data_IF_360149777192
#
_entry.id   IF_360149777192
#
_cell.length_a   1.000
_cell.length_b   1.000
_cell.length_c   1.000
_cell.angle_alpha   90.00
_cell.angle_beta   90.00
_cell.angle_gamma   90.00
#
_symmetry.space_group_name_H-M   'P 1'
#
loop_
_entity.id
_entity.type
_entity.pdbx_description
1 polymer ?
#
# COMPACT_ATOMS: atom_id res chain seq x y z
N UNK A 1 4.48 18.98 -10.67
CA UNK A 1 3.86 17.57 -9.67
C UNK A 1 3.89 17.77 -7.93
N UNK A 2 3.02 17.58 -7.26
CA UNK A 2 3.62 17.41 -5.62
C UNK A 2 3.85 15.97 -5.63
N UNK A 3 4.58 15.82 -4.66
CA UNK A 3 5.32 14.55 -4.98
C UNK A 3 4.45 13.72 -3.35
N UNK A 4 3.61 13.03 -3.17
CA UNK A 4 3.14 12.48 -2.22
C UNK A 4 4.10 11.29 -0.98
N UNK A 5 4.62 10.62 -1.83
CA UNK A 5 5.64 9.62 -1.16
C UNK A 5 7.01 10.09 -1.95
N UNK A 6 8.42 10.07 -1.08
CA UNK A 6 9.33 9.77 -1.30
C UNK A 6 10.52 8.89 -0.82
N UNK A 7 10.65 8.32 -1.38
CA UNK A 7 11.75 6.76 -0.25
C UNK A 7 12.90 7.49 -1.07
N UNK A 8 13.86 7.32 -0.09
CA UNK A 8 15.20 7.98 -0.09
C UNK A 8 16.37 7.13 0.51
N UNK A 9 17.17 6.28 -0.45
CA UNK A 9 18.49 5.39 -0.21
C UNK A 9 17.77 4.08 0.79
N UNK A 10 16.36 3.90 0.69
CA UNK A 10 15.89 2.89 1.85
C UNK A 10 16.72 1.14 1.52
N UNK A 11 17.57 1.13 2.85
CA UNK A 11 17.94 -0.26 3.07
C UNK A 11 17.58 -1.27 4.00
N UNK A 12 17.02 -2.50 3.12
CA UNK A 12 16.47 -3.40 4.49
C UNK A 12 17.64 -4.64 4.79
N UNK A 13 17.80 -4.73 5.60
CA UNK A 13 19.18 -6.21 5.51
C UNK A 13 18.73 -7.04 6.69
N UNK A 14 18.66 -8.21 6.46
CA UNK A 14 18.28 -9.21 8.10
C UNK A 14 19.41 -9.85 8.06
N UNK A 15 19.94 -9.44 9.37
CA UNK A 15 21.31 -10.52 8.86
C UNK A 15 22.10 -10.11 8.31
N UNK A 16 22.74 -11.21 7.40
CA UNK A 16 23.87 -10.90 6.27
C UNK A 16 22.57 -10.82 4.80
N UNK A 17 21.61 -11.28 4.60
CA UNK A 17 20.86 -10.59 3.57
C UNK A 17 20.52 -9.15 3.45
N UNK A 18 20.45 -8.45 2.49
CA UNK A 18 20.41 -7.30 1.94
C UNK A 18 18.51 -7.48 0.95
N UNK A 19 17.71 -7.54 1.73
CA UNK A 19 16.75 -7.75 0.48
C UNK A 19 16.16 -6.58 -0.27
N UNK A 20 16.33 -4.91 0.31
CA UNK A 20 16.25 -4.03 -0.17
C UNK A 20 17.47 -3.16 -0.19
N UNK A 21 18.39 -2.87 -1.36
CA UNK A 21 19.27 -2.25 -1.32
C UNK A 21 19.64 -0.64 -1.57
N UNK A 22 19.16 0.79 -1.10
CA UNK A 22 19.82 2.25 -1.58
C UNK A 22 18.17 2.04 -2.63
N UNK A 23 17.35 1.67 -2.08
CA UNK A 23 16.37 2.11 -3.13
C UNK A 23 15.68 3.16 -2.97
N UNK A 24 15.20 3.96 -4.17
CA UNK A 24 14.73 5.40 -4.05
C UNK A 24 13.84 5.82 -4.60
N UNK A 25 12.55 6.23 -5.13
CA UNK A 25 11.89 6.35 -5.55
C UNK A 25 10.80 7.60 -5.60
N UNK A 26 9.60 8.38 -6.07
CA UNK A 26 8.75 8.54 -5.92
C UNK A 26 7.21 8.34 -6.09
N UNK A 27 6.14 8.95 -5.43
CA UNK A 27 4.72 9.01 -5.80
C UNK A 27 4.45 10.27 -5.96
N UNK A 28 4.04 10.99 -6.97
CA UNK A 28 2.94 12.14 -7.22
C UNK A 28 1.77 12.10 -7.24
N UNK A 29 1.54 13.47 -6.85
CA UNK A 29 -0.35 13.11 -6.75
C UNK A 29 -0.81 12.82 -7.72
N UNK A 30 -2.48 11.86 -7.46
CA UNK A 30 -2.91 11.78 -8.33
C UNK A 30 -2.31 10.05 -9.57
N UNK A 31 -1.46 9.99 -9.24
CA UNK A 31 -0.77 8.98 -9.59
C UNK A 31 -1.06 7.54 -9.70
N UNK A 32 -1.14 6.57 -10.33
CA UNK A 32 -1.09 4.77 -10.31
C UNK A 32 0.29 4.55 -10.62
N UNK A 33 1.12 4.18 -9.66
CA UNK A 33 2.42 3.58 -9.47
C UNK A 33 3.02 2.18 -9.34
N UNK A 34 3.08 1.95 -10.15
CA UNK A 34 3.50 0.23 -10.28
C UNK A 34 5.04 -0.24 -9.39
N UNK A 35 4.88 -0.69 -8.30
CA UNK A 35 6.26 -1.51 -8.24
C UNK A 35 6.20 -3.05 -8.78
N UNK A 36 7.00 -3.12 -9.35
CA UNK A 36 7.12 -4.89 -10.16
C UNK A 36 8.56 -5.39 -9.87
N UNK A 37 8.70 -6.55 -10.59
CA UNK A 37 9.73 -7.35 -9.90
C UNK A 37 9.76 -8.70 -9.72
N UNK A 38 10.56 -9.97 -10.37
CA UNK A 38 10.54 -10.95 -10.23
C UNK A 38 10.49 -11.65 -8.50
N UNK A 39 9.75 -12.51 -8.13
CA UNK A 39 10.05 -13.11 -6.96
C UNK A 39 11.03 -13.28 -5.90
N UNK A 40 10.91 -12.83 -4.97
CA UNK A 40 12.05 -12.49 -4.21
C UNK A 40 12.77 -11.07 -4.42
N UNK A 41 12.70 -10.34 -5.30
CA UNK A 41 13.34 -8.91 -5.22
C UNK A 41 13.10 -7.91 -4.29
N UNK A 42 12.19 -7.82 -3.27
CA UNK A 42 12.33 -7.16 -2.53
C UNK A 42 11.04 -6.29 -2.23
N UNK A 43 10.33 -6.47 -3.21
CA UNK A 43 8.77 -5.52 -3.03
C UNK A 43 8.19 -5.36 -1.80
N UNK A 44 7.30 -6.46 -1.59
CA UNK A 44 6.76 -6.69 -0.22
C UNK A 44 7.68 -5.62 1.26
N UNK A 45 8.97 -6.38 1.13
CA UNK A 45 9.71 -5.51 1.87
C UNK A 45 10.03 -3.67 1.71
N UNK A 46 10.21 -3.81 0.37
CA UNK A 46 10.14 -2.38 0.59
C UNK A 46 8.81 -1.46 0.80
N UNK A 47 7.51 -1.94 0.82
CA UNK A 47 5.87 -1.85 1.09
C UNK A 47 6.06 -1.83 2.90
N UNK A 48 6.93 -2.96 3.30
CA UNK A 48 6.72 -3.20 4.84
C UNK A 48 7.50 -1.92 5.50
N UNK A 49 8.75 -1.27 4.92
CA UNK A 49 9.49 -0.39 5.23
C UNK A 49 8.91 1.07 5.37
N UNK A 50 7.90 1.29 4.18
CA UNK A 50 7.31 2.16 4.04
C UNK A 50 6.01 2.37 4.87
N UNK A 51 5.25 1.17 5.87
CA UNK A 51 4.55 1.27 6.46
C UNK A 51 4.59 1.13 7.82
N UNK A 52 5.35 0.89 7.78
CA UNK A 52 5.94 0.66 9.37
C UNK A 52 6.44 -0.08 10.31
N UNK A 53 5.99 -1.58 9.30
CA UNK A 53 6.12 -2.39 9.76
C UNK A 53 7.36 -3.02 10.09
N UNK A 54 8.55 -2.90 8.69
CA UNK A 54 9.85 -2.87 9.43
C UNK A 54 10.12 -1.55 9.56
N UNK A 55 11.40 -0.99 10.04
CA UNK A 55 12.08 -0.31 10.39
C UNK A 55 13.41 -0.47 9.45
N UNK A 56 13.80 0.58 8.40
CA UNK A 56 14.64 0.29 7.63
C UNK A 56 16.30 0.42 7.67
N UNK A 57 17.07 -0.57 8.00
CA UNK A 57 18.00 -0.54 8.39
C UNK A 57 19.09 1.23 7.52
N UNK A 58 18.68 1.37 6.91
CA UNK A 58 19.16 3.03 6.27
C UNK A 58 18.39 3.50 5.56
N UNK A 59 18.49 4.88 5.55
CA UNK A 59 17.92 5.50 4.55
C UNK A 59 16.05 5.94 5.28
N UNK A 60 15.59 6.79 4.44
CA UNK A 60 14.12 7.84 5.03
C UNK A 60 13.18 7.45 3.77
N UNK A 61 11.93 7.43 4.36
CA UNK A 61 10.41 8.04 3.63
C UNK A 61 10.06 9.16 4.23
N UNK A 62 9.37 9.59 3.55
CA UNK A 62 8.70 11.19 3.58
C UNK A 62 7.03 10.93 3.02
N UNK A 63 6.07 11.23 3.54
CA UNK A 63 4.87 11.21 3.23
C UNK A 63 4.37 12.47 2.92
N UNK A 64 4.25 13.54 2.04
CA UNK A 64 4.39 15.02 1.60
C UNK A 64 5.52 15.58 2.06
N UNK A 65 5.13 16.43 2.86
CA UNK A 65 6.42 16.95 3.80
C UNK A 65 6.76 16.72 5.06
N UNK A 66 6.20 15.75 5.58
CA UNK A 66 6.63 14.68 6.38
C UNK A 66 7.26 13.46 7.22
N UNK A 67 8.53 13.49 7.27
CA UNK A 67 9.13 12.19 7.29
C UNK A 67 8.43 11.44 8.62
N UNK A 68 8.52 10.00 7.87
CA UNK A 68 7.59 9.12 8.35
C UNK A 68 8.45 7.96 8.89
N UNK A 69 9.73 7.44 8.35
CA UNK A 69 10.36 6.60 8.65
C UNK A 69 11.93 7.17 8.43
N UNK A 70 12.69 6.99 9.30
CA UNK A 70 14.19 7.25 8.69
C UNK A 70 14.89 6.29 9.85
N UNK A 71 16.02 5.47 9.70
CA UNK A 71 17.16 4.80 10.15
C UNK A 71 18.39 5.16 9.66
N UNK A 72 19.59 4.60 10.50
CA UNK A 72 21.16 4.15 9.72
C UNK A 72 21.40 3.22 11.35
N UNK A 73 22.11 2.01 10.39
CA UNK A 73 23.07 1.71 11.66
C UNK A 73 23.37 1.74 12.49
N UNK A 74 23.09 0.93 13.60
CA UNK A 74 23.03 0.94 14.77
C UNK A 74 23.07 -0.45 15.76
N UNK A 75 24.09 -0.78 16.32
CA UNK A 75 24.30 -2.00 17.22
C UNK A 75 25.44 -3.44 16.20
N UNK A 76 24.70 -4.04 16.42
CA UNK A 76 25.29 -5.08 15.22
C UNK A 76 25.02 -4.87 13.84
N UNK A 77 24.28 -4.08 13.29
CA UNK A 77 23.95 -3.98 12.33
C UNK A 77 25.30 -2.86 12.12
N UNK A 78 25.88 -1.79 12.72
CA UNK A 78 26.68 -1.00 12.32
C UNK A 78 27.79 -2.10 11.88
N UNK A 79 28.21 -2.48 12.08
CA UNK A 79 29.41 -3.75 11.98
C UNK A 79 29.23 -4.18 10.63
N UNK A 80 27.86 -4.63 10.27
CA UNK A 80 27.53 -5.29 9.04
C UNK A 80 27.40 -4.97 7.60
N UNK A 81 26.50 -3.80 7.81
CA UNK A 81 26.17 -2.18 6.87
C UNK A 81 27.29 -1.95 6.32
N UNK A 82 27.83 -2.18 5.04
CA UNK A 82 28.76 -1.80 4.05
C UNK A 82 27.91 -1.01 3.40
N UNK A 83 26.82 -0.51 3.33
CA UNK A 83 26.05 0.55 2.44
C UNK A 83 26.70 1.61 1.60
N UNK A 84 26.53 1.99 0.37
CA UNK A 84 27.20 3.10 -0.06
C UNK A 84 27.31 4.28 0.90
N UNK A 85 25.03 4.48 1.43
CA UNK A 85 24.83 5.64 2.03
C UNK A 85 25.41 5.76 3.78
N UNK A 86 26.14 4.95 4.35
CA UNK A 86 26.64 4.83 5.51
C UNK A 86 26.90 6.11 6.02
N UNK A 87 26.01 7.08 7.10
CA UNK A 87 26.40 8.08 7.70
C UNK A 87 25.91 8.87 6.82
N UNK A 88 25.20 9.16 5.83
CA UNK A 88 24.19 10.04 5.34
C UNK A 88 22.90 10.17 6.30
N UNK A 89 22.39 9.15 7.07
CA UNK A 89 20.77 9.50 7.47
C UNK A 89 21.85 8.83 9.03
N UNK A 90 21.16 10.23 9.61
CA UNK A 90 21.81 10.51 11.67
C UNK A 90 20.51 9.91 12.71
N UNK A 91 19.56 10.84 12.15
CA UNK A 91 18.28 10.80 12.82
C UNK A 91 17.71 9.41 12.62
N UNK A 92 16.51 9.09 13.55
CA UNK A 92 15.80 7.65 14.32
C UNK A 92 14.28 8.09 14.09
N UNK A 93 13.82 7.95 13.29
CA UNK A 93 11.87 8.26 12.84
C UNK A 93 11.24 6.90 12.79
N UNK A 94 11.16 6.55 13.78
CA UNK A 94 9.50 5.39 14.03
C UNK A 94 8.68 5.56 13.95
N UNK A 95 7.29 5.00 13.25
CA UNK A 95 6.09 5.36 13.57
C UNK A 95 5.77 3.88 13.24
N UNK A 96 4.47 3.33 14.15
CA UNK A 96 3.45 2.05 13.75
C UNK A 96 2.68 2.38 12.37
N UNK A 97 1.92 1.37 11.90
CA UNK A 97 1.39 0.93 11.16
C UNK A 97 0.00 1.52 10.91
N UNK A 98 -0.47 1.83 12.32
CA UNK A 98 -1.44 2.49 13.11
C UNK A 98 -1.74 4.36 12.90
N UNK A 99 -0.47 4.51 13.11
CA UNK A 99 -0.05 6.24 13.19
C UNK A 99 0.65 6.32 11.73
N UNK A 100 0.92 5.69 10.77
CA UNK A 100 0.98 6.08 9.39
C UNK A 100 -0.36 5.90 9.00
N UNK A 101 -1.68 4.88 8.98
CA UNK A 101 -2.62 4.96 8.59
C UNK A 101 -3.07 6.46 8.90
N UNK A 102 -3.19 6.73 9.98
CA UNK A 102 -3.73 8.16 10.89
C UNK A 102 -2.93 9.03 10.05
N UNK A 103 -1.91 9.28 9.53
CA UNK A 103 -1.00 10.30 8.30
C UNK A 103 -2.00 10.65 7.10
N UNK A 104 -2.85 9.53 6.60
CA UNK A 104 -3.52 9.27 5.17
C UNK A 104 -2.81 7.95 4.58
N UNK A 105 -2.25 7.12 5.18
CA UNK A 105 -1.67 5.80 3.82
C UNK A 105 -2.60 4.90 4.56
N UNK A 106 -2.98 4.33 3.70
CA UNK A 106 -4.13 3.26 3.41
C UNK A 106 -3.34 1.78 3.02
N UNK A 107 -3.15 0.61 3.46
CA UNK A 107 -2.85 -0.72 2.92
C UNK A 107 -3.76 -1.50 2.73
N UNK A 108 -3.65 -2.32 1.78
CA UNK A 108 -4.52 -3.34 1.95
C UNK A 108 -2.87 -4.91 1.78
N UNK A 109 -3.26 -5.82 1.92
CA UNK A 109 -2.60 -7.20 2.47
C UNK A 109 -2.87 -7.85 0.74
N UNK A 110 -2.05 -8.63 0.67
CA UNK A 110 -2.09 -9.98 -0.41
C UNK A 110 -2.87 -10.78 -0.15
N UNK A 111 -3.20 -11.70 1.25
CA UNK A 111 -3.86 -12.14 1.60
C UNK A 111 -4.87 -10.92 2.36
N UNK A 112 -6.17 -11.33 2.04
CA UNK A 112 -7.01 -10.27 2.54
C UNK A 112 -7.43 -10.79 3.86
N UNK A 113 -7.74 -9.67 4.59
CA UNK A 113 -7.68 -9.56 6.01
C UNK A 113 -8.92 -8.91 6.80
N UNK A 114 -10.16 -9.48 6.49
CA UNK A 114 -11.39 -9.20 6.91
C UNK A 114 -11.52 -9.64 8.32
N UNK A 115 -12.90 -9.01 8.84
CA UNK A 115 -13.04 -9.09 10.16
C UNK A 115 -14.23 -10.32 9.91
N UNK A 116 -13.80 -11.40 9.81
CA UNK A 116 -14.71 -12.46 9.54
C UNK A 116 -15.46 -13.10 10.62
N UNK A 117 -15.46 -12.38 11.58
CA UNK A 117 -17.03 -12.52 12.41
C UNK A 117 -18.01 -11.81 12.32
N UNK A 118 -17.92 -10.18 11.27
CA UNK A 118 -18.41 -9.46 11.43
C UNK A 118 -19.15 -9.25 9.40
N UNK A 119 -20.43 -8.54 9.55
CA UNK A 119 -20.66 -8.04 8.31
C UNK A 119 -19.61 -7.76 7.91
N UNK A 120 -20.08 -7.44 6.31
CA UNK A 120 -19.63 -6.31 5.09
C UNK A 120 -20.18 -4.56 5.96
N UNK A 121 -21.08 -4.39 5.94
CA UNK A 121 -21.32 -3.47 6.83
C UNK A 121 -20.42 -2.88 8.03
N UNK A 122 -20.18 -3.95 8.82
CA UNK A 122 -19.45 -3.69 10.02
C UNK A 122 -18.09 -3.93 9.91
N UNK A 123 -17.33 -4.05 8.78
CA UNK A 123 -16.06 -3.97 8.27
C UNK A 123 -15.94 -2.66 7.75
N UNK A 124 -16.58 -2.31 7.71
CA UNK A 124 -16.46 -0.99 7.21
C UNK A 124 -16.44 0.14 8.21
N UNK A 125 -17.59 -0.10 9.10
CA UNK A 125 -17.68 0.61 10.20
C UNK A 125 -16.66 0.89 11.12
N UNK A 126 -16.31 -0.14 11.55
CA UNK A 126 -15.22 -0.59 12.27
C UNK A 126 -14.23 0.49 11.72
N UNK A 127 -13.51 0.73 10.39
CA UNK A 127 -12.75 0.98 9.97
C UNK A 127 -12.91 2.81 10.28
N UNK A 128 -14.26 3.05 9.97
CA UNK A 128 -14.79 4.70 10.32
C UNK A 128 -13.83 4.83 11.44
N UNK A 129 -13.87 4.21 12.78
CA UNK A 129 -13.75 4.36 14.06
C UNK A 129 -12.36 5.30 14.39
N UNK A 130 -11.42 5.11 13.51
CA UNK A 130 -9.85 5.33 13.60
C UNK A 130 -10.08 6.76 13.45
N UNK A 131 -11.24 7.36 12.87
CA UNK A 131 -11.36 9.07 12.58
C UNK A 131 -12.06 9.81 14.03
N UNK A 132 -12.94 8.64 14.69
CA UNK A 132 -13.34 8.93 15.28
C UNK A 132 -12.58 10.03 16.40
N UNK A 133 -13.39 11.24 16.84
CA UNK A 133 -12.80 12.27 17.60
C UNK A 133 -13.33 12.04 19.29
N UNK A 134 -14.19 11.25 19.39
CA UNK A 134 -14.78 11.30 20.76
C UNK A 134 -14.20 10.94 21.45
N UNK A 135 -13.78 11.05 22.96
CA UNK A 135 -13.36 10.87 24.40
C UNK A 135 -14.10 10.38 25.12
N UNK A 136 -13.54 9.41 26.29
CA UNK A 136 -14.07 8.18 27.15
C UNK A 136 -15.07 9.34 27.83
N UNK A 137 -15.12 10.90 28.13
CA UNK A 137 -16.17 11.69 28.91
C UNK A 137 -18.27 11.85 27.69
N UNK A 138 -17.26 12.31 26.30
CA UNK A 138 -18.66 12.16 25.22
C UNK A 138 -18.99 10.91 25.28
N UNK A 139 -18.37 9.79 25.29
CA UNK A 139 -19.22 8.09 25.29
C UNK A 139 -19.87 8.09 26.49
N UNK A 140 -19.26 8.41 27.55
CA UNK A 140 -20.28 8.25 28.59
C UNK A 140 -21.41 9.00 29.16
N UNK A 141 -21.54 10.09 28.22
CA UNK A 141 -22.67 11.17 28.57
C UNK A 141 -23.39 10.30 27.05
N UNK A 142 -23.73 9.52 26.41
CA UNK A 142 -23.58 9.41 25.09
C UNK A 142 -24.71 10.88 24.20
N UNK A 143 -23.38 11.34 24.23
CA UNK A 143 -23.24 12.66 23.00
C UNK A 143 -23.08 12.78 21.56
N UNK A 144 -22.67 11.32 21.82
CA UNK A 144 -21.83 10.72 20.10
C UNK A 144 -23.40 10.47 19.33
N UNK A 145 -24.43 10.48 19.80
CA UNK A 145 -25.44 10.20 18.27
C UNK A 145 -25.82 10.26 17.11
N UNK A 146 -24.92 11.93 16.58
CA UNK A 146 -25.05 12.57 15.86
C UNK A 146 -23.56 11.92 14.86
N UNK A 147 -22.39 11.57 15.44
CA UNK A 147 -21.28 10.89 14.76
C UNK A 147 -21.83 10.30 14.60
N UNK A 148 -22.38 9.09 15.95
CA UNK A 148 -22.18 7.52 14.99
C UNK A 148 -23.03 7.45 13.64
N UNK A 149 -24.27 8.17 13.71
CA UNK A 149 -25.20 7.95 12.78
C UNK A 149 -24.38 8.72 10.96
N UNK A 150 -23.44 9.61 11.36
CA UNK A 150 -23.02 10.11 10.02
C UNK A 150 -21.79 8.75 10.00
N UNK A 151 -21.22 8.56 10.23
CA UNK A 151 -20.50 7.16 10.02
C UNK A 151 -21.20 6.09 9.74
N UNK A 152 -22.23 5.62 10.24
CA UNK A 152 -23.18 4.72 9.75
C UNK A 152 -23.00 5.22 8.26
N UNK A 153 -24.46 5.95 8.03
CA UNK A 153 -24.43 6.53 6.68
C UNK A 153 -22.97 7.01 5.62
N UNK A 154 -22.15 7.10 6.02
CA UNK A 154 -21.04 7.29 5.24
C UNK A 154 -20.58 5.84 4.92
N UNK A 155 -20.30 4.72 5.73
CA UNK A 155 -20.03 3.62 5.83
C UNK A 155 -20.80 2.89 4.45
N UNK A 156 -22.27 3.30 4.86
CA UNK A 156 -23.03 2.95 4.07
C UNK A 156 -23.09 3.74 2.49
N UNK A 157 -22.82 4.31 2.31
CA UNK A 157 -22.78 5.12 0.75
C UNK A 157 -21.43 5.11 0.91
N UNK A 158 -20.20 4.32 0.79
CA UNK A 158 -18.71 3.66 0.63
C UNK A 158 -19.42 2.38 0.08
N UNK A 159 -20.34 1.59 0.77
CA UNK A 159 -20.65 0.53 0.61
C UNK A 159 -21.47 0.16 -1.10
N UNK A 160 -22.14 1.64 -1.24
CA UNK A 160 -22.80 1.67 -2.99
C UNK A 160 -21.96 1.79 -3.50
N UNK A 161 -20.68 2.90 -3.29
CA UNK A 161 -19.27 3.04 -4.45
C UNK A 161 -18.88 1.93 -4.64
N UNK A 162 -18.48 1.19 -3.79
CA UNK A 162 -18.01 -0.46 -4.37
C UNK A 162 -18.57 -1.33 -4.03
N UNK A 163 -19.74 -1.21 -4.63
CA UNK A 163 -21.42 -2.09 -5.36
C UNK A 163 -21.31 -3.42 -4.13
N UNK A 164 -21.26 -2.92 -3.06
CA UNK A 164 -21.91 -3.96 -1.59
C UNK A 164 -22.63 -3.22 -0.71
N UNK A 165 -23.25 -2.77 -1.13
CA UNK A 165 -24.76 -2.15 -0.62
C UNK A 165 -25.79 -3.05 -0.26
N UNK A 166 -25.77 -3.81 -1.70
CA UNK A 166 -26.92 -5.35 -1.63
C UNK A 166 -26.94 -6.31 -0.59
N UNK A 167 -25.36 -6.21 0.01
CA UNK A 167 -24.94 -7.50 0.90
C UNK A 167 -24.42 -6.88 1.97
N UNK A 168 -24.98 -6.07 2.73
CA UNK A 168 -24.45 -5.20 3.92
C UNK A 168 -24.24 -5.55 5.02
N UNK A 169 -26.06 -6.85 4.90
CA UNK A 169 -25.81 -7.46 6.16
C UNK A 169 -25.41 -9.00 6.15
N UNK A 170 -24.98 -9.38 5.23
CA UNK A 170 -24.06 -10.48 4.97
C UNK A 170 -22.57 -10.49 5.84
N UNK A 171 -22.05 -11.81 6.40
CA UNK A 171 -21.21 -11.62 6.62
C UNK A 171 -19.92 -11.41 5.95
N UNK A 172 -18.84 -11.11 6.15
CA UNK A 172 -17.40 -10.66 5.68
C UNK A 172 -17.09 -11.66 4.79
N UNK A 173 -16.92 -12.94 4.63
CA UNK A 173 -17.04 -14.66 4.85
C UNK A 173 -17.51 -15.52 3.35
N UNK A 174 -19.01 -14.97 3.79
CA UNK A 174 -20.10 -15.63 2.59
C UNK A 174 -19.77 -14.88 1.45
N UNK A 175 -19.12 -13.86 1.15
CA UNK A 175 -18.82 -13.21 -0.29
C UNK A 175 -17.62 -14.00 -1.26
N UNK A 176 -17.68 -14.02 -2.65
CA UNK A 176 -16.67 -14.34 -3.26
C UNK A 176 -15.82 -13.54 -3.10
N UNK A 177 -14.37 -14.18 -3.91
CA UNK A 177 -13.39 -13.67 -3.70
C UNK A 177 -13.09 -12.45 -4.31
N UNK A 178 -13.26 -12.21 -5.07
CA UNK A 178 -13.42 -10.26 -5.71
C UNK A 178 -14.62 -9.43 -5.30
N UNK A 179 -15.66 -9.81 -4.42
CA UNK A 179 -16.35 -9.11 -3.52
C UNK A 179 -15.29 -8.82 -1.93
N UNK A 180 -14.92 -10.05 -2.08
CA UNK A 180 -14.11 -9.65 -0.31
C UNK A 180 -13.03 -8.14 -0.56
N UNK A 181 -12.06 -8.75 -2.06
CA UNK A 181 -11.28 -7.73 -2.11
C UNK A 181 -11.81 -6.44 -2.48
N UNK A 182 -13.20 -6.04 -2.95
CA UNK A 182 -13.90 -4.71 -2.83
C UNK A 182 -14.02 -4.31 -1.99
N UNK A 183 -14.44 -5.41 -0.50
CA UNK A 183 -14.51 -4.83 0.59
C UNK A 183 -12.87 -4.63 1.58
N UNK A 184 -12.03 -4.99 1.28
CA UNK A 184 -10.66 -4.69 1.85
C UNK A 184 -10.22 -3.12 1.47
N UNK A 185 -10.84 -3.11 0.49
CA UNK A 185 -10.42 -1.70 -0.63
C UNK A 185 -11.82 -0.85 0.16
N UNK A 186 -12.65 -1.14 0.44
CA UNK A 186 -13.43 -0.18 1.14
C UNK A 186 -13.17 0.27 2.18
N UNK A 187 -12.83 -1.05 3.16
CA UNK A 187 -11.88 -0.45 3.88
C UNK A 187 -11.12 0.16 4.60
N UNK A 188 -10.47 0.40 3.96
CA UNK A 188 -8.76 0.88 3.72
C UNK A 188 -9.35 2.45 3.25
N UNK A 189 -10.45 2.72 2.06
CA UNK A 189 -11.03 4.27 1.72
C UNK A 189 -11.95 4.45 2.76
N UNK A 190 -12.44 3.96 3.83
CA UNK A 190 -13.08 4.59 5.14
C UNK A 190 -12.44 5.18 5.61
N UNK A 191 -10.70 4.92 6.10
CA UNK A 191 -9.46 5.36 6.37
C UNK A 191 -9.60 7.08 6.04
N UNK A 192 -10.28 7.63 5.02
CA UNK A 192 -10.29 8.59 3.88
C UNK A 192 -8.48 8.82 4.06
N UNK A 193 -7.91 7.67 2.71
CA UNK A 193 -6.27 8.28 2.73
C UNK A 193 -6.65 9.02 1.19
N UNK A 194 -5.49 9.89 1.28
CA UNK A 194 -4.48 10.37 0.35
C UNK A 194 -3.36 9.40 -0.60
N UNK A 195 -3.03 8.44 -0.10
CA UNK A 195 -2.28 7.52 -0.37
C UNK A 195 -2.82 5.94 -0.39
N UNK A 196 -3.14 5.31 -1.15
CA UNK A 196 -3.92 3.76 -1.48
C UNK A 196 -2.46 3.42 -1.49
N UNK A 197 -2.30 2.11 -0.69
CA UNK A 197 -0.85 0.95 -0.85
C UNK A 197 -2.22 -0.25 -1.46
N UNK A 198 -1.82 -1.00 -2.39
CA UNK A 198 -2.42 -2.20 -2.87
C UNK A 198 -1.32 -3.49 -3.02
N UNK A 199 -1.53 -4.20 -2.43
CA UNK A 199 -0.56 -5.11 -2.16
C UNK A 199 -1.01 -6.81 -2.90
N UNK A 200 -0.47 -7.03 -4.44
CA UNK A 200 -1.11 -7.76 -5.22
C UNK A 200 -2.28 -8.00 -4.74
N UNK A 201 -2.88 -6.73 -5.39
CA UNK A 201 -4.92 -7.12 -5.34
C UNK A 201 -5.22 -8.09 -6.24
N UNK A 202 -4.46 -8.00 -7.61
CA UNK A 202 -5.16 -9.33 -8.47
C UNK A 202 -4.82 -10.82 -8.16
N UNK A 203 -4.26 -10.62 -6.83
CA UNK A 203 -3.95 -12.21 -6.63
C UNK A 203 -4.86 -13.01 -6.63
N UNK A 204 -4.95 -14.60 -7.65
CA UNK A 204 -5.82 -15.40 -7.55
C UNK A 204 -7.13 -15.04 -8.39
N UNK A 205 -7.23 -13.89 -9.01
CA UNK A 205 -8.28 -13.35 -9.54
C UNK A 205 -7.78 -14.28 -11.43
N UNK A 206 -9.05 -14.30 -12.17
CA UNK A 206 -9.17 -14.94 -13.57
C UNK A 206 -9.08 -13.06 -14.43
N UNK A 207 -8.43 -13.58 -15.47
CA UNK A 207 -8.71 -12.51 -16.57
C UNK A 207 -9.22 -11.17 -16.47
N UNK A 208 -10.82 -12.08 -16.38
CA UNK A 208 -11.88 -11.39 -16.58
C UNK A 208 -12.06 -10.43 -15.28
N UNK A 209 -11.96 -10.87 -13.90
CA UNK A 209 -12.05 -10.17 -12.58
C UNK A 209 -10.83 -9.64 -12.52
N UNK A 210 -9.42 -9.57 -13.37
CA UNK A 210 -8.76 -8.81 -12.96
C UNK A 210 -8.59 -7.07 -13.96
N UNK A 211 -9.09 -7.36 -14.74
CA UNK A 211 -10.29 -6.20 -15.74
C UNK A 211 -11.32 -5.24 -14.79
N UNK A 212 -12.10 -6.13 -14.41
CA UNK A 212 -12.71 -5.26 -13.63
C UNK A 212 -12.45 -4.76 -12.50
N UNK A 213 -11.38 -5.43 -11.66
CA UNK A 213 -10.26 -4.47 -10.60
C UNK A 213 -9.58 -3.62 -11.04
N UNK A 214 -9.06 -3.65 -12.28
CA UNK A 214 -8.24 -2.51 -12.81
C UNK A 214 -9.23 -1.05 -12.84
N UNK A 215 -10.67 -1.74 -13.83
CA UNK A 215 -11.46 -0.93 -13.62
C UNK A 215 -11.79 0.17 -12.62
N UNK A 216 -12.45 -0.50 -11.28
CA UNK A 216 -12.67 -0.38 -10.23
C UNK A 216 -11.49 0.37 -9.63
N UNK A 217 -9.82 -0.05 -9.81
CA UNK A 217 -9.24 1.14 -9.16
C UNK A 217 -8.74 2.21 -9.65
N UNK A 218 -9.24 2.70 -11.44
CA UNK A 218 -9.52 3.68 -11.98
C UNK A 218 -10.47 4.31 -11.30
N UNK A 219 -11.99 3.48 -11.32
CA UNK A 219 -13.02 5.14 -10.44
C UNK A 219 -12.77 5.31 -9.22
N UNK A 220 -12.03 4.32 -8.54
CA UNK A 220 -11.64 5.05 -7.16
C UNK A 220 -11.09 6.05 -7.12
N UNK A 221 -9.87 5.81 -7.70
CA UNK A 221 -8.78 6.81 -7.74
C UNK A 221 -9.14 8.22 -8.25
N UNK A 222 -10.14 8.51 -8.67
CA UNK A 222 -11.10 9.84 -9.49
C UNK A 222 -12.30 9.88 -8.41
N UNK A 223 -12.79 8.99 -7.84
CA UNK A 223 -13.82 9.51 -7.59
C UNK A 223 -13.48 10.19 -5.77
N UNK A 224 -12.36 9.28 -5.28
CA UNK A 224 -11.62 9.88 -4.04
C UNK A 224 -10.55 10.80 -4.09
N UNK A 225 -10.11 11.27 -5.43
CA UNK A 225 -8.95 11.82 -5.55
C UNK A 225 -7.37 11.07 -4.42
N UNK A 226 -7.10 10.32 -5.04
CA UNK A 226 -6.22 9.03 -4.40
C UNK A 226 -5.38 8.91 -5.50
N UNK A 227 -4.12 9.15 -4.52
CA UNK A 227 -2.98 8.30 -5.51
C UNK A 227 -2.63 6.74 -4.72
N UNK A 228 -2.44 6.19 -5.89
CA UNK A 228 -2.11 4.52 -5.44
C UNK A 228 -0.93 4.50 -6.34
N UNK A 229 -0.32 3.22 -5.03
CA UNK A 229 0.89 2.44 -5.05
C UNK A 229 0.55 1.09 -5.05
N UNK A 230 1.16 0.35 -6.27
CA UNK A 230 0.83 -1.12 -5.86
C UNK A 230 1.74 -1.69 -6.07
N UNK A 231 2.08 -3.15 -5.24
CA UNK A 231 2.51 -4.13 -6.02
C UNK A 231 1.93 -5.09 -6.81
N UNK A 232 2.37 -5.41 -7.87
CA UNK A 232 2.07 -6.25 -8.93
C UNK A 232 2.35 -7.26 -9.74
N UNK A 233 2.17 -8.58 -10.18
CA UNK A 233 2.83 -9.41 -11.00
C UNK A 233 2.00 -9.76 -11.65
N UNK A 234 0.70 -9.38 -12.21
CA UNK A 234 0.00 -9.24 -13.43
C UNK A 234 0.01 -8.26 -14.09
N UNK A 235 1.33 -8.33 -15.50
CA UNK A 235 1.28 -7.33 -16.13
C UNK A 235 0.49 -6.65 -17.00
N UNK A 236 -1.18 -7.89 -17.44
CA UNK A 236 -1.64 -6.80 -18.49
C UNK A 236 -2.51 -5.74 -17.27
N UNK A 237 -2.74 -6.06 -16.04
CA UNK A 237 -3.52 -4.95 -14.79
C UNK A 237 -2.16 -4.00 -15.43
N UNK A 238 -0.71 -4.08 -14.47
CA UNK A 238 0.22 -2.84 -14.61
C UNK A 238 0.10 -2.28 -15.56
N UNK A 239 0.17 -2.66 -16.66
CA UNK A 239 0.57 -2.01 -18.26
C UNK A 239 -0.81 -1.50 -18.58
N UNK A 240 -1.98 -1.78 -18.62
CA UNK A 240 -3.16 -0.72 -18.47
C UNK A 240 -3.67 0.41 -17.51
N UNK A 241 -3.13 -0.09 -16.45
CA UNK A 241 -3.49 1.36 -15.05
C UNK A 241 -2.71 1.60 -14.66
N UNK A 242 -0.88 1.46 -14.66
CA UNK A 242 -0.13 2.75 -14.27
C UNK A 242 -0.17 3.62 -15.00
N UNK A 243 0.71 4.61 -14.30
CA UNK A 243 0.96 6.35 -15.46
C UNK A 243 2.58 5.99 -15.26
N UNK A 244 2.82 4.98 -14.12
CA UNK A 244 4.59 4.69 -13.67
C UNK A 244 4.62 3.37 -13.30
N UNK A 245 5.98 2.81 -14.00
CA UNK A 245 6.41 1.75 -13.07
C UNK A 245 7.89 1.36 -12.42
N UNK A 246 7.84 1.33 -11.61
CA UNK A 246 9.12 1.00 -10.92
C UNK A 246 9.80 -0.90 -11.06
N UNK A 247 10.87 -0.92 -11.81
CA UNK A 247 10.91 -2.31 -11.60
C UNK A 247 12.30 -2.73 -10.13
N UNK A 248 12.18 -3.27 -9.42
CA UNK A 248 13.40 -3.75 -8.83
C UNK A 248 13.87 -5.72 -9.16
N UNK A 249 15.29 -5.46 -8.73
CA UNK A 249 15.61 -7.04 -9.31
C UNK A 249 16.86 -6.91 -8.04
N UNK A 250 16.87 -7.99 -7.56
CA UNK A 250 17.76 -8.17 -6.27
C UNK A 250 17.66 -6.94 -5.11
N UNK A 251 16.43 -6.68 -4.94
CA UNK A 251 16.33 -5.37 -3.53
C UNK A 251 17.37 -4.22 -4.38
N UNK A 252 17.24 -4.00 -5.79
CA UNK A 252 17.44 -2.87 -6.50
C UNK A 252 16.67 -2.15 -7.60
N UNK A 253 16.79 -1.27 -7.91
CA UNK A 253 15.60 -0.07 -9.01
C UNK A 253 16.98 -0.55 -10.25
N UNK A 254 15.90 -1.10 -11.45
CA UNK A 254 16.64 -1.60 -12.59
C UNK A 254 16.47 -0.64 -13.57
N UNK A 255 14.76 -0.22 -13.10
CA UNK A 255 14.15 1.11 -14.07
C UNK A 255 12.86 1.45 -13.89
N UNK A 256 12.54 2.68 -14.31
CA UNK A 256 11.57 3.35 -14.51
C UNK A 256 11.53 3.76 -15.81
N UNK A 257 9.86 3.85 -15.64
CA UNK A 257 9.54 4.36 -17.11
C UNK A 257 7.80 4.56 -17.21
N UNK A 258 7.19 4.78 -18.06
CA UNK A 258 5.82 4.75 -18.43
C UNK A 258 5.46 3.41 -19.13
N UNK A 259 4.49 2.66 -18.85
CA UNK A 259 4.63 0.88 -19.37
C UNK A 259 5.11 0.43 -20.96
N UNK A 260 4.89 1.64 -21.21
CA UNK A 260 5.45 1.31 -22.69
C UNK A 260 7.06 1.15 -22.64
N UNK A 261 7.68 2.39 -22.27
CA UNK A 261 9.06 1.92 -21.64
C UNK A 261 9.50 0.91 -20.75
N UNK A 262 8.83 0.31 -19.55
CA UNK A 262 9.50 0.05 -19.53
C UNK A 262 9.23 -1.94 -19.92
N UNK A 263 8.57 -1.97 -20.78
CA UNK A 263 7.81 -3.50 -21.77
C UNK A 263 9.44 -3.13 -22.39
N UNK A 264 9.50 -2.62 -23.29
CA UNK A 264 11.06 -2.55 -24.18
C UNK A 264 12.51 -2.22 -23.76
N UNK A 265 12.53 -2.30 -22.02
CA UNK A 265 13.82 -2.02 -21.37
C UNK A 265 14.14 -3.54 -20.81
N UNK A 266 15.59 -3.78 -21.61
CA UNK A 266 16.71 -4.91 -21.97
C UNK A 266 16.65 -5.52 -20.59
N UNK A 267 16.61 -4.42 -20.01
CA UNK A 267 17.18 -4.73 -17.85
C UNK A 267 16.29 -5.58 -17.08
N UNK A 268 15.14 -4.83 -18.12
CA UNK A 268 13.65 -5.81 -17.58
C UNK A 268 13.23 -7.15 -17.76
N UNK A 269 13.53 -7.02 -19.59
CA UNK A 269 13.38 -8.59 -19.73
C UNK A 269 14.46 -9.43 -19.61
N UNK A 270 15.90 -9.04 -19.67
CA UNK A 270 16.51 -10.15 -18.99
C UNK A 270 16.18 -10.36 -17.64
N UNK A 271 15.95 -9.45 -16.54
CA UNK A 271 14.93 -9.92 -15.21
C UNK A 271 14.49 -10.97 -14.64
N UNK A 272 13.33 -10.70 -16.36
CA UNK A 272 12.13 -11.47 -16.12
C UNK A 272 12.52 -13.16 -16.66
N UNK A 273 13.18 -13.17 -18.24
CA UNK A 273 13.67 -14.29 -19.06
C UNK A 273 14.81 -14.89 -17.96
N UNK A 274 15.87 -14.01 -17.35
CA UNK A 274 16.82 -15.00 -16.59
C UNK A 274 16.62 -15.94 -15.33
N UNK A 275 15.03 -15.79 -15.15
CA UNK A 275 14.75 -16.75 -13.80
C UNK A 275 14.10 -18.20 -14.58
N UNK A 276 13.92 -18.37 -15.84
CA UNK A 276 13.67 -19.65 -16.48
C UNK A 276 14.76 -20.12 -16.66
N UNK A 277 15.92 -20.08 -16.58
CA UNK A 277 17.07 -20.98 -16.52
C UNK A 277 17.91 -21.82 -15.64
N UNK A 278 16.96 -22.14 -14.49
CA UNK A 278 17.49 -22.89 -13.26
C UNK A 278 16.51 -24.02 -13.17
#
# INVERSE_FOLDING_TARGET
>A
MNTVLRVNDITMQFGGVVAVNNLSMHVDEGEIVALIGPNGAGKTTAFNCITGVYEPTNGEVWFHDRLIASNHPSGKMKKLYAGENRGKYTRVVVNTPDKITKMGIARTFQNIRLFKTQTVFENVLIATHMRKKSNLFTAAFHLNGREERALRDESMELLKIVGLDGVAGEMATSLPYGKQRRLEIARALATKPSLLLLDEPAAGMNPQETDELGDFIRSIKEQFQLTVFMIEHHMNLVMDISDRIYVIDFGRLIAEGTPAEVQDDPEVIQAYLGVDEE
#
